data_IF_157097000429
#
_entry.id   IF_157097000429
#
_cell.length_a   1.000
_cell.length_b   1.000
_cell.length_c   1.000
_cell.angle_alpha   90.00
_cell.angle_beta   90.00
_cell.angle_gamma   90.00
#
_symmetry.space_group_name_H-M   'P 1'
#
loop_
_entity.id
_entity.type
_entity.pdbx_description
1 polymer ?
#
# COMPACT_ATOMS: atom_id res chain seq x y z
N UNK A 1 -6.70 1.16 -0.38
CA UNK A 1 -5.48 1.04 0.18
C UNK A 1 -4.44 1.17 -1.14
N UNK A 2 -3.20 1.71 -1.18
CA UNK A 2 -2.42 2.07 -2.43
C UNK A 2 -0.53 1.38 -2.04
N UNK A 3 -0.43 0.99 -2.97
CA UNK A 3 0.90 0.42 -2.48
C UNK A 3 1.86 1.10 -3.67
N UNK A 4 2.50 2.16 -2.86
CA UNK A 4 3.60 2.91 -3.90
C UNK A 4 5.03 2.22 -4.42
N UNK A 5 5.23 2.55 -5.35
CA UNK A 5 6.84 2.30 -5.83
C UNK A 5 8.03 2.30 -4.99
N UNK A 6 9.31 1.39 -4.78
CA UNK A 6 10.18 1.59 -3.84
C UNK A 6 10.47 3.34 -3.75
N UNK A 7 10.66 4.20 -2.64
CA UNK A 7 11.13 5.42 -3.09
C UNK A 7 10.43 6.46 -3.56
N UNK A 8 9.06 5.89 -3.89
CA UNK A 8 8.39 7.18 -4.30
C UNK A 8 6.95 7.23 -3.74
N UNK A 9 6.56 8.61 -3.88
CA UNK A 9 5.34 9.23 -3.18
C UNK A 9 4.37 9.35 -4.40
N UNK A 10 4.74 9.21 -5.32
CA UNK A 10 3.56 9.59 -6.35
C UNK A 10 3.23 8.48 -7.60
N UNK A 11 4.31 7.35 -7.77
CA UNK A 11 3.78 6.07 -8.79
C UNK A 11 3.31 5.10 -7.76
N UNK A 12 2.28 5.08 -7.94
CA UNK A 12 1.07 3.99 -7.76
C UNK A 12 1.63 2.14 -8.47
N UNK A 13 2.12 1.48 -7.08
CA UNK A 13 1.93 0.40 -8.36
C UNK A 13 0.60 -0.95 -7.85
N UNK A 14 0.42 -0.89 -7.02
CA UNK A 14 -1.58 -1.34 -6.90
C UNK A 14 -2.09 -0.78 -5.92
N UNK A 15 -3.27 -0.50 -6.38
CA UNK A 15 -4.56 0.12 -5.54
C UNK A 15 -5.55 -1.64 -5.69
N UNK A 16 -6.24 -1.02 -4.43
CA UNK A 16 -7.32 -2.30 -3.61
C UNK A 16 -8.35 -1.35 -3.17
N UNK A 17 -9.79 -1.78 -3.34
CA UNK A 17 -10.47 -1.04 -2.76
C UNK A 17 -10.82 -2.07 -1.67
N UNK A 18 -10.47 -1.48 -0.50
CA UNK A 18 -10.61 -1.68 1.24
C UNK A 18 -11.38 -1.25 2.26
N UNK A 19 -12.31 -2.15 2.38
CA UNK A 19 -13.73 -1.56 3.28
C UNK A 19 -13.44 -1.94 5.10
N UNK A 20 -12.29 -3.23 4.95
CA UNK A 20 -11.98 -3.46 6.42
C UNK A 20 -10.81 -2.90 6.48
N UNK A 21 -10.28 -2.60 8.08
CA UNK A 21 -9.15 -2.36 8.74
C UNK A 21 -7.57 -3.60 8.12
N UNK A 22 -7.59 -2.97 7.45
CA UNK A 22 -6.09 -3.53 7.13
C UNK A 22 -5.08 -2.75 7.61
N UNK A 23 -4.91 -3.68 9.46
CA UNK A 23 -3.34 -3.27 9.82
C UNK A 23 -2.56 -3.44 8.86
N UNK A 24 -1.34 -2.02 8.45
CA UNK A 24 -0.18 -2.11 7.88
C UNK A 24 0.76 -1.62 8.92
N UNK A 25 1.59 -1.83 9.24
CA UNK A 25 2.63 -1.03 10.06
C UNK A 25 4.11 -0.59 9.39
N UNK A 26 4.67 0.41 9.63
CA UNK A 26 6.19 0.53 9.47
C UNK A 26 7.10 -0.37 10.01
N UNK A 27 7.59 -0.81 9.17
CA UNK A 27 8.69 -1.99 9.14
C UNK A 27 8.31 -3.38 8.47
N UNK A 28 6.82 -3.59 8.64
CA UNK A 28 6.40 -4.60 8.01
C UNK A 28 6.74 -5.35 6.23
N UNK A 29 7.37 -6.48 6.19
CA UNK A 29 7.62 -7.05 4.78
C UNK A 29 6.21 -7.58 3.97
N UNK A 30 6.30 -6.66 3.31
CA UNK A 30 5.00 -6.82 1.64
C UNK A 30 5.91 -8.15 1.40
N UNK A 31 4.63 -8.95 0.53
CA UNK A 31 5.11 -9.91 -0.54
C UNK A 31 4.18 -10.06 -1.53
N UNK A 32 4.58 -9.03 -2.74
CA UNK A 32 3.34 -8.81 -3.75
C UNK A 32 3.07 -9.93 -4.62
N UNK A 33 3.48 -10.69 -4.58
CA UNK A 33 3.57 -11.57 -5.83
C UNK A 33 2.52 -12.60 -5.55
N UNK A 34 1.31 -12.36 -4.82
CA UNK A 34 0.02 -12.62 -4.73
C UNK A 34 -0.68 -11.73 -5.31
N UNK A 35 -0.43 -10.70 -5.79
CA UNK A 35 -0.93 -9.11 -6.11
C UNK A 35 -0.61 -8.59 -7.72
N UNK A 36 0.79 -9.17 -8.47
CA UNK A 36 0.51 -9.11 -9.50
C UNK A 36 1.45 -10.47 -10.15
N UNK A 37 0.54 -11.27 -10.34
CA UNK A 37 0.61 -12.60 -11.16
C UNK A 37 1.95 -12.56 -12.06
N UNK A 38 2.43 -11.33 -12.78
CA UNK A 38 2.88 -11.91 -13.48
C UNK A 38 4.19 -11.03 -13.23
N UNK A 39 4.50 -10.67 -11.89
CA UNK A 39 5.54 -9.40 -11.27
C UNK A 39 6.06 -11.34 -10.56
N UNK A 40 7.35 -12.03 -11.01
CA UNK A 40 8.08 -12.91 -10.55
C UNK A 40 9.38 -12.09 -11.25
N UNK A 41 10.61 -12.04 -10.26
CA UNK A 41 10.29 -12.28 -8.60
C UNK A 41 9.60 -11.24 -7.76
N UNK A 42 8.51 -11.73 -7.30
CA UNK A 42 7.73 -10.84 -6.29
C UNK A 42 9.00 -10.45 -5.18
N UNK A 43 9.59 -8.82 -5.88
CA UNK A 43 10.12 -8.59 -4.87
C UNK A 43 9.88 -7.95 -3.60
N UNK A 44 10.12 -8.23 -2.20
CA UNK A 44 10.03 -7.79 -1.04
C UNK A 44 10.28 -6.71 -0.66
N UNK A 45 8.88 -5.81 -0.40
CA UNK A 45 9.03 -4.26 -0.11
C UNK A 45 8.85 -4.55 1.53
N UNK A 46 9.66 -3.69 1.99
CA UNK A 46 9.55 -2.90 3.80
C UNK A 46 8.42 -1.54 3.69
N UNK A 47 7.49 -2.09 4.20
CA UNK A 47 6.65 -0.87 4.45
C UNK A 47 7.65 0.35 5.11
N UNK A 48 7.96 1.40 4.59
CA UNK A 48 8.41 2.29 5.61
C UNK A 48 7.86 3.79 6.15
N UNK A 49 6.46 4.04 5.77
CA UNK A 49 5.45 4.89 6.08
C UNK A 49 3.90 4.54 5.77
N UNK A 50 3.14 4.56 6.70
CA UNK A 50 1.34 4.68 6.60
C UNK A 50 0.75 5.78 6.72
N UNK A 51 0.17 6.19 5.87
CA UNK A 51 -1.05 6.78 6.02
C UNK A 51 -1.65 7.21 5.45
N UNK A 52 -2.93 6.86 6.93
CA UNK A 52 -4.59 6.97 6.57
C UNK A 52 -5.11 8.28 6.47
N UNK A 53 -5.65 8.44 4.98
CA UNK A 53 -6.26 9.48 4.58
C UNK A 53 -7.73 9.18 4.79
N UNK A 54 -8.65 10.57 5.88
CA UNK A 54 -9.88 10.32 5.58
C UNK A 54 -10.63 11.33 5.20
N UNK A 55 -12.18 11.52 4.84
CA UNK A 55 -12.55 12.65 4.05
C UNK A 55 -13.90 11.87 4.27
N UNK A 56 -14.92 13.41 4.28
CA UNK A 56 -16.11 12.91 3.88
C UNK A 56 -16.92 12.78 2.51
N UNK A 57 -17.30 12.28 2.06
CA UNK A 57 -18.24 12.21 0.35
C UNK A 57 -19.55 11.53 0.71
N UNK A 58 -19.96 12.50 0.17
CA UNK A 58 -21.65 12.50 0.10
C UNK A 58 -22.13 12.30 1.41
N UNK A 59 -21.46 12.92 2.06
CA UNK A 59 -22.18 12.81 3.86
C UNK A 59 -21.72 11.15 4.59
N UNK A 60 -20.84 10.66 3.38
CA UNK A 60 -20.43 8.76 4.05
C UNK A 60 -18.67 9.27 4.09
N UNK A 61 -17.85 8.61 5.10
CA UNK A 61 -17.07 8.17 5.51
C UNK A 61 -16.25 7.73 4.44
N UNK A 62 -15.69 8.35 3.54
CA UNK A 62 -14.46 7.64 3.05
C UNK A 62 -13.01 8.08 3.82
N UNK A 63 -12.28 6.55 2.78
CA UNK A 63 -10.82 6.67 3.61
C UNK A 63 -9.86 5.93 2.67
N UNK A 64 -9.07 6.17 2.63
CA UNK A 64 -7.50 5.70 1.95
C UNK A 64 -6.53 4.99 2.71
N UNK A 65 -5.73 4.17 2.71
CA UNK A 65 -4.98 3.54 3.16
C UNK A 65 -3.42 3.63 1.96
N UNK A 66 -2.65 4.67 2.40
CA UNK A 66 -1.57 4.87 1.56
C UNK A 66 0.04 3.90 2.40
N UNK A 67 0.56 3.64 1.53
CA UNK A 67 1.99 2.69 2.03
C UNK A 67 3.21 2.94 0.98
N UNK A 68 4.12 3.41 1.84
CA UNK A 68 5.16 3.65 1.27
C UNK A 68 6.25 2.90 1.34
N UNK A 69 7.06 2.36 0.46
CA UNK A 69 7.82 1.21 0.66
C UNK A 69 9.47 1.88 0.25
N UNK A 70 10.11 0.81 0.22
CA UNK A 70 12.15 0.33 0.01
C UNK A 70 11.77 -0.95 -0.32
N UNK A 71 12.98 -1.25 -1.12
CA UNK A 71 13.39 -2.63 -1.52
C UNK A 71 14.10 -3.32 -0.21
N UNK A 72 13.55 -4.58 0.10
CA UNK A 72 14.58 -5.24 1.06
C UNK A 72 15.49 -5.88 0.52
N UNK A 73 16.60 -5.54 1.04
CA UNK A 73 17.83 -6.09 0.68
C UNK A 73 18.06 -7.53 0.83
#
# INVERSE_FOLDING_TARGET
MEIYEPGSRDTVLGSWRCTAPVHVASGEVLRLGALVPDALPSYALRAVAVEHVMWIKDGVLAHKLMVFTEPVA
#
